data_IF_995956638354
#
_entry.id   IF_995956638354
#
_cell.length_a   1.000
_cell.length_b   1.000
_cell.length_c   1.000
_cell.angle_alpha   90.00
_cell.angle_beta   90.00
_cell.angle_gamma   90.00
#
_symmetry.space_group_name_H-M   'P 1'
#
loop_
_entity.id
_entity.type
_entity.pdbx_description
1 polymer ?
#
# COMPACT_ATOMS: atom_id res chain seq x y z
N UNK A 1 36.31 -13.30 27.94
CA UNK A 1 37.44 -13.41 26.88
C UNK A 1 36.71 -12.93 25.82
N UNK A 2 37.28 -11.39 25.64
CA UNK A 2 37.30 -9.67 24.68
C UNK A 2 35.39 -9.28 24.94
N UNK A 3 35.33 -8.20 25.48
CA UNK A 3 36.27 -7.15 25.47
C UNK A 3 36.05 -6.31 24.56
N UNK A 4 35.02 -5.36 24.01
CA UNK A 4 34.96 -4.19 23.56
C UNK A 4 33.52 -3.42 23.87
N UNK A 5 33.85 -2.62 25.07
CA UNK A 5 34.24 -0.64 24.40
C UNK A 5 33.46 -0.30 23.87
N UNK A 6 32.65 0.63 23.89
CA UNK A 6 32.24 1.71 24.32
C UNK A 6 33.51 2.82 23.53
N UNK A 7 32.43 3.42 22.62
CA UNK A 7 32.81 4.89 22.46
C UNK A 7 31.87 5.67 21.55
N UNK A 8 31.03 6.57 22.42
CA UNK A 8 30.52 7.71 22.04
C UNK A 8 31.17 8.98 22.64
N UNK A 9 31.89 9.98 21.94
CA UNK A 9 31.88 11.32 22.74
C UNK A 9 31.10 12.01 23.34
N UNK A 10 31.45 12.56 24.71
CA UNK A 10 30.52 13.87 25.42
C UNK A 10 29.69 14.75 24.95
N UNK A 11 28.85 14.49 24.61
CA UNK A 11 27.92 16.30 24.05
C UNK A 11 28.31 17.05 24.46
N UNK A 12 28.87 18.19 24.22
CA UNK A 12 29.25 19.79 24.77
C UNK A 12 27.97 20.43 24.49
N UNK A 13 27.69 20.78 26.00
CA UNK A 13 26.62 21.50 26.15
C UNK A 13 26.93 23.14 25.66
N UNK A 14 26.53 23.44 25.02
CA UNK A 14 26.55 24.76 24.68
C UNK A 14 25.31 25.90 24.88
N UNK A 15 25.66 26.48 25.96
CA UNK A 15 25.00 27.58 26.80
C UNK A 15 25.03 29.08 26.09
N UNK A 16 23.76 29.38 25.54
CA UNK A 16 23.72 31.09 24.93
C UNK A 16 22.67 30.84 23.55
N UNK A 17 21.58 32.01 24.02
CA UNK A 17 21.64 33.07 24.72
C UNK A 17 20.02 33.29 24.68
N UNK A 18 19.39 34.38 25.41
CA UNK A 18 18.22 34.60 25.28
C UNK A 18 18.72 36.04 24.04
N UNK A 19 17.62 36.08 23.40
CA UNK A 19 17.52 37.71 22.35
C UNK A 19 15.95 37.58 22.21
N UNK A 20 15.45 38.65 22.58
CA UNK A 20 14.44 39.18 22.52
C UNK A 20 14.01 39.80 20.91
N UNK A 21 12.90 38.91 20.30
CA UNK A 21 12.37 39.76 19.09
C UNK A 21 10.53 39.93 18.65
N UNK A 22 10.21 40.84 19.75
CA UNK A 22 9.00 41.36 19.17
C UNK A 22 9.14 41.84 17.86
N UNK A 23 8.03 41.42 16.63
CA UNK A 23 7.30 41.73 15.99
C UNK A 23 6.20 41.72 15.80
N UNK A 24 5.02 42.08 15.85
CA UNK A 24 4.38 42.49 15.16
C UNK A 24 3.63 42.23 13.73
N UNK A 25 2.42 42.10 13.73
CA UNK A 25 1.15 42.40 13.40
C UNK A 25 1.43 42.97 11.70
N UNK A 26 0.47 41.94 10.99
CA UNK A 26 -0.32 42.48 10.09
C UNK A 26 -0.99 41.24 9.60
N UNK A 27 -2.08 41.20 9.40
CA UNK A 27 -3.32 40.69 8.96
C UNK A 27 -3.04 41.36 7.64
N UNK A 28 -3.42 40.62 6.44
CA UNK A 28 -4.47 41.14 5.00
C UNK A 28 -5.63 39.88 5.03
N UNK A 29 -6.67 40.73 5.11
CA UNK A 29 -7.94 40.69 4.88
C UNK A 29 -7.62 41.01 3.18
N UNK A 30 -8.17 39.78 2.59
CA UNK A 30 -9.03 39.76 1.27
C UNK A 30 -10.05 38.72 0.77
N UNK A 31 -11.22 39.02 1.04
CA UNK A 31 -12.28 38.62 0.28
C UNK A 31 -12.21 38.97 -1.43
N UNK A 32 -12.86 38.34 -1.83
CA UNK A 32 -13.00 38.26 -3.29
C UNK A 32 -12.46 37.75 -4.10
N UNK A 33 -12.97 36.26 -5.27
CA UNK A 33 -13.97 36.73 -5.57
C UNK A 33 -14.44 34.92 -6.14
N UNK A 34 -16.06 34.29 -5.79
CA UNK A 34 -16.32 33.30 -5.62
C UNK A 34 -17.60 33.83 -7.09
N UNK A 35 -16.50 33.55 -8.25
CA UNK A 35 -18.43 33.43 -9.39
C UNK A 35 -17.60 32.60 -10.85
N UNK A 36 -18.14 31.90 -11.21
CA UNK A 36 -18.76 31.32 -12.86
C UNK A 36 -17.45 30.04 -13.37
N UNK A 37 -17.31 29.46 -13.95
CA UNK A 37 -18.49 29.11 -14.78
C UNK A 37 -18.53 27.67 -15.29
N UNK A 38 -19.73 27.39 -15.03
CA UNK A 38 -20.47 25.88 -15.60
C UNK A 38 -20.35 26.25 -17.24
N UNK A 39 -19.52 25.49 -17.84
CA UNK A 39 -19.38 24.82 -19.26
C UNK A 39 -19.26 23.39 -19.72
N UNK A 40 -20.23 22.74 -19.65
CA UNK A 40 -20.78 21.88 -20.63
C UNK A 40 -19.74 21.33 -21.54
N UNK A 41 -18.88 20.11 -21.66
CA UNK A 41 -18.34 19.25 -22.69
C UNK A 41 -18.91 17.56 -22.68
N UNK A 42 -20.44 17.89 -23.05
CA UNK A 42 -20.58 17.27 -24.30
C UNK A 42 -19.51 15.87 -24.86
N UNK A 43 -20.12 14.47 -24.58
CA UNK A 43 -20.14 13.72 -25.23
C UNK A 43 -19.63 13.76 -26.58
N UNK A 44 -18.86 12.82 -26.95
CA UNK A 44 -18.77 12.02 -28.53
C UNK A 44 -18.05 10.86 -28.32
N UNK A 45 -19.39 9.64 -28.38
CA UNK A 45 -18.53 8.33 -28.62
C UNK A 45 -18.32 8.35 -30.05
N UNK A 46 -17.34 7.82 -30.52
CA UNK A 46 -16.57 6.89 -31.45
C UNK A 46 -16.62 5.80 -31.78
N UNK A 47 -17.89 4.90 -32.09
CA UNK A 47 -17.53 3.89 -32.82
C UNK A 47 -16.33 3.29 -33.67
N UNK A 48 -15.10 2.93 -33.28
CA UNK A 48 -14.59 1.84 -34.92
C UNK A 48 -14.86 0.60 -34.17
N UNK A 49 -16.10 0.48 -36.02
CA UNK A 49 -16.28 -1.32 -35.81
C UNK A 49 -15.05 -1.35 -37.12
N UNK A 50 -14.04 -2.63 -37.10
CA UNK A 50 -13.23 -2.98 -37.51
C UNK A 50 -13.71 -4.72 -37.99
N UNK A 51 -14.85 -5.33 -38.79
CA UNK A 51 -14.62 -6.17 -39.36
C UNK A 51 -13.94 -6.96 -40.32
N UNK A 52 -13.10 -7.77 -39.66
CA UNK A 52 -12.42 -8.55 -41.20
C UNK A 52 -12.51 -9.81 -40.63
N UNK A 53 -13.28 -10.29 -42.04
CA UNK A 53 -13.66 -12.17 -42.00
C UNK A 53 -12.33 -13.10 -42.01
N UNK A 54 -12.55 -14.21 -42.33
CA UNK A 54 -11.59 -15.41 -43.11
C UNK A 54 -11.11 -16.14 -42.21
N UNK A 55 -11.07 -17.68 -42.01
CA UNK A 55 -11.92 -18.47 -43.18
C UNK A 55 -12.06 -19.59 -42.16
N UNK A 56 -12.89 -20.38 -42.72
CA UNK A 56 -13.44 -21.72 -42.53
C UNK A 56 -12.49 -22.98 -43.06
N UNK A 57 -12.60 -23.92 -42.57
CA UNK A 57 -11.41 -25.13 -42.94
C UNK A 57 -10.88 -25.81 -41.79
N UNK A 58 -11.33 -27.67 -41.76
CA UNK A 58 -10.09 -28.29 -41.22
C UNK A 58 -10.67 -29.20 -40.16
N UNK A 59 -11.13 -30.23 -40.67
CA UNK A 59 -10.61 -31.57 -39.65
C UNK A 59 -11.01 -31.98 -38.80
N UNK A 60 -12.27 -32.74 -38.29
CA UNK A 60 -12.38 -33.32 -37.25
C UNK A 60 -11.41 -34.60 -37.03
N UNK A 61 -10.50 -34.59 -36.23
CA UNK A 61 -10.20 -36.19 -35.99
C UNK A 61 -10.88 -36.74 -34.44
N UNK A 62 -11.38 -37.84 -34.77
CA UNK A 62 -11.91 -38.68 -33.57
C UNK A 62 -11.04 -39.08 -33.07
N UNK A 63 -10.59 -38.54 -31.74
CA UNK A 63 -8.85 -39.40 -30.36
C UNK A 63 -10.33 -39.73 -29.90
N UNK A 64 -10.16 -40.99 -29.04
CA UNK A 64 -10.49 -42.19 -28.13
C UNK A 64 -10.58 -41.64 -26.91
N UNK A 65 -11.75 -42.06 -26.49
CA UNK A 65 -12.15 -42.37 -24.45
C UNK A 65 -10.71 -42.56 -23.81
N UNK A 66 -10.25 -41.84 -23.28
CA UNK A 66 -9.88 -42.73 -22.33
C UNK A 66 -9.94 -42.09 -20.58
N UNK A 67 -10.94 -42.82 -20.28
CA UNK A 67 -11.31 -42.37 -18.65
C UNK A 67 -10.48 -42.42 -17.71
N UNK A 68 -9.76 -40.89 -17.57
CA UNK A 68 -8.87 -40.99 -16.83
C UNK A 68 -10.26 -40.73 -15.31
N UNK A 69 -9.70 -41.43 -14.64
CA UNK A 69 -10.64 -41.26 -13.16
C UNK A 69 -9.81 -40.31 -12.87
N UNK A 70 -10.35 -38.84 -12.41
CA UNK A 70 -10.02 -38.06 -11.75
C UNK A 70 -9.65 -38.61 -9.93
N UNK A 71 -8.87 -38.47 -8.96
CA UNK A 71 -9.43 -38.94 -7.63
C UNK A 71 -9.81 -37.31 -7.21
N UNK A 72 -10.96 -37.77 -6.69
CA UNK A 72 -11.39 -36.05 -6.29
C UNK A 72 -10.84 -35.94 -5.07
N UNK A 73 -10.23 -35.15 -4.95
CA UNK A 73 -9.54 -34.44 -3.49
C UNK A 73 -10.70 -33.54 -2.79
N UNK A 74 -11.04 -34.15 -1.60
CA UNK A 74 -11.92 -33.66 -0.76
C UNK A 74 -11.38 -32.49 -0.49
N UNK A 75 -11.75 -31.70 -1.14
CA UNK A 75 -11.23 -30.11 -0.55
C UNK A 75 -12.11 -29.69 0.58
N UNK A 76 -11.29 -30.46 1.63
CA UNK A 76 -11.94 -29.81 3.12
C UNK A 76 -12.29 -28.17 3.35
N UNK A 77 -13.63 -28.41 2.86
CA UNK A 77 -14.23 -26.96 3.54
C UNK A 77 -14.30 -27.03 4.90
N UNK A 78 -13.21 -26.12 5.14
CA UNK A 78 -13.14 -25.61 6.89
C UNK A 78 -13.87 -24.81 6.24
N UNK A 79 -15.00 -24.74 7.31
CA UNK A 79 -16.06 -23.74 7.78
C UNK A 79 -15.49 -22.95 8.72
N UNK A 80 -14.77 -21.69 8.07
CA UNK A 80 -14.70 -20.38 8.43
C UNK A 80 -15.60 -20.23 9.01
N UNK A 81 -15.70 -19.87 10.67
CA UNK A 81 -16.98 -19.63 11.15
C UNK A 81 -16.95 -18.03 11.06
N UNK A 82 -17.66 -18.20 9.57
CA UNK A 82 -17.89 -16.84 9.14
C UNK A 82 -18.18 -15.60 9.84
N UNK A 83 -17.61 -14.52 9.99
CA UNK A 83 -17.90 -13.44 10.56
C UNK A 83 -18.99 -13.00 9.59
N UNK A 84 -19.90 -12.41 10.34
CA UNK A 84 -21.02 -11.22 8.86
C UNK A 84 -20.29 -10.20 8.85
N UNK A 85 -20.76 -9.89 7.79
CA UNK A 85 -20.46 -8.44 6.97
C UNK A 85 -20.67 -7.47 7.37
N UNK A 86 -21.59 -7.20 8.10
CA UNK A 86 -21.68 -6.03 9.78
C UNK A 86 -20.83 -6.80 10.30
N UNK A 87 -20.53 -7.19 11.25
CA UNK A 87 -19.39 -7.37 11.86
C UNK A 87 -17.80 -7.13 11.46
N UNK A 88 -17.82 -7.29 9.94
CA UNK A 88 -16.77 -7.46 9.75
C UNK A 88 -16.24 -6.05 9.23
N UNK A 89 -17.41 -5.10 8.92
CA UNK A 89 -17.09 -3.72 8.42
C UNK A 89 -16.92 -3.34 9.83
N UNK A 90 -17.20 -2.96 11.08
CA UNK A 90 -17.36 -2.61 11.88
C UNK A 90 -15.61 -2.85 12.50
N UNK A 91 -15.53 -3.86 12.62
CA UNK A 91 -14.31 -4.65 13.09
C UNK A 91 -13.29 -3.59 11.73
N UNK A 92 -13.17 -4.00 10.88
CA UNK A 92 -12.23 -3.06 10.23
C UNK A 92 -12.35 -1.69 10.28
N UNK A 93 -13.54 -0.90 10.38
CA UNK A 93 -13.24 0.26 10.79
C UNK A 93 -12.78 1.11 11.96
N UNK A 94 -12.57 -0.02 12.93
CA UNK A 94 -12.25 0.45 14.10
C UNK A 94 -10.52 0.08 13.86
N UNK A 95 -9.82 -1.19 13.04
CA UNK A 95 -8.82 -0.92 13.05
C UNK A 95 -8.05 -0.26 12.41
N UNK A 96 -8.95 0.47 11.11
CA UNK A 96 -8.55 1.42 9.79
C UNK A 96 -8.44 2.73 11.16
N UNK A 97 -9.04 3.11 12.37
CA UNK A 97 -9.42 3.99 12.85
C UNK A 97 -7.70 4.08 14.15
N UNK A 98 -7.52 2.98 14.75
CA UNK A 98 -6.59 2.53 15.23
C UNK A 98 -5.07 2.52 15.08
N UNK A 99 -4.87 2.25 13.97
CA UNK A 99 -3.89 2.21 12.91
C UNK A 99 -3.45 3.74 12.56
N UNK A 100 -4.72 4.68 12.45
CA UNK A 100 -4.34 5.93 11.76
C UNK A 100 -4.26 7.07 13.18
N UNK A 101 -4.34 6.52 14.54
CA UNK A 101 -4.26 7.14 15.23
C UNK A 101 -2.85 7.92 15.50
N UNK A 102 -2.40 9.06 16.44
CA UNK A 102 -1.51 9.87 16.27
C UNK A 102 -0.85 9.34 17.16
N UNK A 103 -1.03 8.65 18.25
CA UNK A 103 -0.05 7.88 19.03
C UNK A 103 0.40 6.59 18.85
N UNK A 104 -0.24 6.17 17.76
CA UNK A 104 0.21 4.90 17.41
C UNK A 104 1.33 4.50 16.33
N UNK A 105 2.60 3.79 16.94
CA UNK A 105 3.09 3.25 15.12
C UNK A 105 2.45 2.76 14.02
N UNK A 106 2.89 3.42 12.90
CA UNK A 106 1.70 2.82 11.56
C UNK A 106 2.45 1.60 10.99
N UNK A 107 2.31 0.59 11.49
CA UNK A 107 2.60 -1.25 11.48
C UNK A 107 1.91 -2.24 10.38
N UNK A 108 2.56 -2.72 9.80
CA UNK A 108 1.63 -3.91 9.10
C UNK A 108 2.84 -5.03 9.14
N UNK A 109 2.00 -6.36 9.08
CA UNK A 109 2.65 -7.81 8.86
C UNK A 109 2.84 -8.47 7.90
N UNK A 110 4.19 -8.91 7.43
CA UNK A 110 4.15 -9.78 6.41
C UNK A 110 4.41 -10.77 6.39
N UNK A 111 3.21 -11.27 5.89
CA UNK A 111 3.43 -12.83 6.40
C UNK A 111 4.65 -14.06 6.03
N UNK A 112 4.17 -15.25 6.03
CA UNK A 112 5.30 -16.36 5.51
C UNK A 112 5.26 -16.57 4.30
N UNK A 113 4.17 -15.54 3.30
CA UNK A 113 4.38 -15.53 2.18
C UNK A 113 4.95 -14.73 1.41
N UNK A 114 6.11 -14.10 2.39
CA UNK A 114 7.13 -13.11 1.79
C UNK A 114 6.42 -12.21 0.87
N UNK A 115 5.51 -11.98 0.67
CA UNK A 115 4.74 -10.96 -0.43
C UNK A 115 3.78 -9.77 -0.31
N UNK A 116 4.56 -8.72 -0.74
CA UNK A 116 3.09 -7.31 -0.42
C UNK A 116 2.90 -7.43 -2.02
N UNK A 117 1.93 -7.25 -2.31
CA UNK A 117 1.40 -6.50 -3.68
C UNK A 117 1.02 -5.02 -3.88
N UNK A 118 1.56 -4.39 -4.59
CA UNK A 118 1.66 -2.74 -5.15
C UNK A 118 0.46 -2.45 -6.68
N UNK A 119 0.14 -1.80 -6.78
CA UNK A 119 -1.27 -1.53 -8.02
C UNK A 119 -1.97 -0.25 -7.70
N UNK A 120 -2.86 -0.32 -8.73
CA UNK A 120 -3.95 0.58 -9.06
C UNK A 120 -4.61 -0.42 -8.27
N UNK A 121 -5.41 0.31 -7.27
CA UNK A 121 -6.30 -0.31 -5.72
C UNK A 121 -7.74 -0.56 -6.89
N UNK A 122 -8.15 -0.19 -7.39
CA UNK A 122 -9.60 0.09 -8.29
C UNK A 122 -9.36 -1.07 -9.14
N UNK A 123 -8.57 -1.58 -9.94
CA UNK A 123 -7.92 -2.77 -10.62
C UNK A 123 -8.31 -4.00 -9.74
N UNK A 124 -7.80 -3.99 -8.35
CA UNK A 124 -8.24 -5.22 -7.42
C UNK A 124 -9.36 -5.70 -7.16
N UNK A 125 -10.31 -4.66 -7.61
CA UNK A 125 -11.62 -4.98 -7.59
C UNK A 125 -12.40 -6.04 -7.87
N UNK A 126 -11.77 -6.19 -9.42
CA UNK A 126 -12.44 -7.68 -9.76
C UNK A 126 -12.23 -8.92 -9.27
N UNK A 127 -12.73 -9.53 -10.00
CA UNK A 127 -13.25 -10.99 -10.31
C UNK A 127 -11.47 -11.90 -9.78
N UNK A 128 -10.43 -11.32 -10.27
CA UNK A 128 -9.28 -11.83 -10.91
C UNK A 128 -7.89 -11.38 -10.18
N UNK A 129 -8.32 -11.30 -8.58
CA UNK A 129 -7.15 -10.59 -7.83
C UNK A 129 -6.27 -9.56 -8.68
N UNK A 130 -6.26 -9.00 -9.70
CA UNK A 130 -5.57 -8.16 -10.45
C UNK A 130 -4.76 -6.66 -9.82
N UNK A 131 -3.84 -7.30 -8.92
CA UNK A 131 -2.61 -6.34 -9.01
C UNK A 131 -1.46 -6.42 -10.09
N UNK A 132 -1.28 -5.39 -9.95
CA UNK A 132 0.12 -5.35 -11.80
C UNK A 132 1.22 -5.90 -10.93
N UNK A 133 1.30 -5.64 -9.63
CA UNK A 133 3.35 -6.11 -9.05
C UNK A 133 2.55 -6.76 -7.85
N UNK A 134 3.36 -7.98 -7.93
CA UNK A 134 4.05 -8.79 -6.71
C UNK A 134 5.06 -8.70 -6.36
N UNK A 135 5.75 -8.29 -4.62
CA UNK A 135 7.16 -8.00 -4.82
C UNK A 135 7.27 -9.15 -3.75
N UNK A 136 7.52 -10.18 -4.46
CA UNK A 136 8.67 -11.28 -3.75
C UNK A 136 9.76 -11.48 -2.60
N UNK A 137 9.79 -12.23 -2.20
CA UNK A 137 11.16 -12.13 -0.46
C UNK A 137 11.29 -11.06 0.45
N UNK A 138 9.94 -10.21 0.63
CA UNK A 138 10.09 -9.53 1.65
C UNK A 138 9.96 -10.39 2.52
N UNK A 139 11.01 -9.79 3.76
CA UNK A 139 10.96 -10.29 4.91
C UNK A 139 9.93 -10.74 6.05
N UNK A 140 9.76 -11.89 6.74
CA UNK A 140 8.42 -11.44 7.43
C UNK A 140 8.61 -11.04 8.56
N UNK A 141 7.82 -10.15 9.39
CA UNK A 141 7.32 -9.70 10.34
C UNK A 141 6.91 -8.61 10.31
N UNK A 142 7.10 -7.47 11.57
CA UNK A 142 6.38 -6.35 11.27
C UNK A 142 7.04 -5.09 10.25
N UNK A 143 6.48 -4.44 9.68
CA UNK A 143 6.79 -3.42 8.96
C UNK A 143 6.10 -2.12 9.72
N UNK A 144 7.33 -1.12 9.38
CA UNK A 144 6.54 -0.14 9.31
C UNK A 144 6.17 0.47 8.22
N UNK A 145 5.37 1.32 8.34
CA UNK A 145 5.10 2.17 7.11
C UNK A 145 5.17 3.96 7.79
N UNK A 146 5.63 4.73 6.10
CA UNK A 146 5.40 5.66 6.53
C UNK A 146 5.05 6.59 4.61
N UNK A 147 4.48 7.63 4.91
CA UNK A 147 4.22 8.05 3.53
C UNK A 147 4.38 9.81 4.03
N UNK A 148 5.14 10.43 2.79
CA UNK A 148 5.40 11.70 2.74
C UNK A 148 4.78 12.64 3.07
N UNK A 149 4.37 13.42 3.55
CA UNK A 149 3.53 15.03 3.76
C UNK A 149 4.22 15.36 2.29
N UNK A 150 5.43 15.90 1.95
CA UNK A 150 5.91 16.62 1.19
C UNK A 150 6.15 16.09 -0.48
N UNK A 151 5.10 15.22 -0.41
CA UNK A 151 5.19 14.29 -2.08
C UNK A 151 4.56 13.15 -1.57
N UNK A 152 3.04 13.78 -1.93
CA UNK A 152 2.26 12.66 -2.29
C UNK A 152 2.27 11.39 -2.69
N UNK A 153 3.00 10.54 -3.31
CA UNK A 153 3.29 9.59 -3.76
C UNK A 153 4.71 9.18 -3.32
N UNK A 154 5.06 9.32 -2.32
CA UNK A 154 6.24 8.64 -1.69
C UNK A 154 5.87 7.61 -0.30
N UNK A 155 6.04 6.59 -0.48
CA UNK A 155 5.33 5.63 1.45
C UNK A 155 6.68 5.11 1.21
N UNK A 156 6.95 4.63 2.27
CA UNK A 156 8.48 3.65 2.66
C UNK A 156 7.48 2.44 3.67
N UNK A 157 8.28 1.13 3.68
CA UNK A 157 7.89 0.18 4.51
C UNK A 157 9.43 -0.05 4.87
N UNK A 158 9.42 -0.31 6.31
CA UNK A 158 10.88 -0.67 6.77
C UNK A 158 10.66 -1.77 7.66
N UNK A 159 10.99 -3.07 7.40
CA UNK A 159 11.49 -3.91 8.93
C UNK A 159 12.02 -3.90 9.69
N UNK A 160 11.22 -4.10 11.06
CA UNK A 160 11.63 -3.89 12.35
C UNK A 160 11.58 -4.65 13.48
N UNK A 161 10.90 -6.00 13.37
CA UNK A 161 11.10 -7.38 13.95
C UNK A 161 10.29 -8.00 12.99
N UNK A 162 10.74 -9.67 13.78
CA UNK A 162 10.10 -10.68 13.93
C UNK A 162 8.66 -10.39 14.80
N UNK A 163 7.56 -11.03 14.22
CA UNK A 163 6.12 -11.21 14.70
C UNK A 163 4.90 -10.96 14.06
N UNK A 164 3.63 -10.78 14.90
CA UNK A 164 2.37 -10.86 13.86
C UNK A 164 1.93 -9.05 14.22
N UNK A 165 1.12 -8.43 13.79
CA UNK A 165 -0.12 -7.25 14.12
C UNK A 165 -1.27 -7.32 15.36
N UNK A 166 -1.55 -7.69 16.17
CA UNK A 166 -2.55 -6.95 16.46
C UNK A 166 -3.38 -5.50 16.84
N UNK A 167 -4.03 -5.81 15.51
CA UNK A 167 -5.26 -4.40 15.41
C UNK A 167 -5.52 -3.75 15.82
N UNK A 168 -6.00 -4.56 17.05
CA UNK A 168 -6.39 -3.79 18.21
C UNK A 168 -5.93 -3.55 19.96
N UNK A 169 -4.78 -4.13 19.91
CA UNK A 169 -3.89 -3.78 20.64
C UNK A 169 -2.24 -3.21 19.98
N UNK A 170 -2.53 -2.41 19.22
CA UNK A 170 -1.05 -1.75 18.44
C UNK A 170 -0.06 -0.82 19.76
N UNK A 171 1.19 -1.28 19.15
CA UNK A 171 2.04 -0.47 20.23
C UNK A 171 1.97 1.28 20.30
N UNK A 172 2.07 1.81 21.32
CA UNK A 172 2.66 3.20 21.27
C UNK A 172 3.41 3.85 20.10
N UNK A 173 3.22 4.70 19.73
CA UNK A 173 4.17 5.84 19.06
C UNK A 173 5.59 5.97 19.73
N UNK A 174 7.01 5.48 19.63
CA UNK A 174 8.08 5.77 20.35
C UNK A 174 8.62 6.87 20.12
N UNK A 175 8.11 7.62 19.19
CA UNK A 175 8.69 9.16 18.90
C UNK A 175 9.85 9.71 17.68
N UNK A 176 10.53 7.77 17.49
CA UNK A 176 11.62 7.76 16.93
C UNK A 176 10.45 7.36 15.14
N UNK A 177 10.09 9.04 15.11
CA UNK A 177 10.11 8.98 13.36
C UNK A 177 11.09 8.30 12.75
N UNK A 178 11.87 7.46 12.18
CA UNK A 178 12.39 7.13 11.41
C UNK A 178 11.88 8.10 10.37
N UNK A 179 13.15 8.77 10.14
CA UNK A 179 12.83 10.22 8.92
C UNK A 179 12.62 8.89 7.69
N UNK A 180 12.34 9.52 6.73
CA UNK A 180 12.58 9.09 5.18
C UNK A 180 14.27 8.59 5.06
N UNK A 181 14.42 7.57 5.22
CA UNK A 181 15.91 7.06 4.98
C UNK A 181 16.35 7.94 3.74
N UNK A 182 17.51 9.34 4.37
CA UNK A 182 17.70 10.24 3.70
C UNK A 182 18.49 9.47 2.38
N UNK A 183 18.00 9.87 1.38
CA UNK A 183 18.68 9.73 0.24
C UNK A 183 20.39 10.01 0.36
N UNK A 184 20.86 9.43 1.29
CA UNK A 184 22.29 8.70 1.65
C UNK A 184 22.60 8.19 0.26
N UNK A 185 23.40 9.04 -0.25
CA UNK A 185 23.80 8.30 -1.61
C UNK A 185 24.63 7.21 -1.68
N UNK A 186 24.97 6.66 -0.16
CA UNK A 186 25.84 5.40 0.36
C UNK A 186 25.20 4.13 -0.12
N UNK A 187 23.80 4.48 0.14
CA UNK A 187 22.39 2.87 0.15
C UNK A 187 22.01 2.98 -1.30
N UNK A 188 22.73 1.62 -2.15
CA UNK A 188 21.97 1.49 -3.53
C UNK A 188 20.60 0.68 -3.01
N UNK A 189 19.79 1.68 -3.95
CA UNK A 189 18.49 0.86 -4.02
C UNK A 189 18.58 0.08 -5.45
N UNK A 190 17.77 -0.96 -5.36
CA UNK A 190 17.12 -1.35 -6.51
C UNK A 190 15.91 -1.85 -7.05
N UNK A 191 15.69 -1.36 -8.08
CA UNK A 191 14.21 -1.15 -8.56
C UNK A 191 13.53 -3.03 -8.49
N UNK A 192 12.98 -3.06 -7.92
CA UNK A 192 12.11 -4.64 -7.71
C UNK A 192 10.79 -4.49 -8.28
N UNK A 193 10.26 -3.83 -9.19
CA UNK A 193 9.14 -3.75 -10.14
C UNK A 193 8.73 -2.09 -10.29
N UNK A 194 7.81 -1.99 -11.28
CA UNK A 194 7.09 -0.65 -11.50
C UNK A 194 5.71 -1.48 -11.90
N UNK A 195 4.74 -0.25 -11.76
CA UNK A 195 3.17 -0.26 -12.38
C UNK A 195 3.03 0.95 -12.76
N UNK A 196 1.35 0.90 -13.16
CA UNK A 196 0.99 1.80 -14.10
C UNK A 196 -0.28 1.85 -12.88
N UNK A 197 -0.72 3.49 -12.83
CA UNK A 197 -2.10 3.78 -12.07
C UNK A 197 -2.72 5.10 -12.93
N UNK A 198 -4.05 4.47 -13.40
CA UNK A 198 -5.53 5.04 -14.32
C UNK A 198 -6.27 5.34 -13.18
N UNK A 199 -6.68 5.55 -11.91
CA UNK A 199 -7.81 5.31 -11.03
C UNK A 199 -7.68 6.60 -10.10
N UNK A 200 -5.70 6.98 -10.16
CA UNK A 200 -5.68 8.09 -8.91
C UNK A 200 -5.34 7.42 -7.53
N UNK A 201 -5.34 6.25 -7.60
CA UNK A 201 -5.30 5.80 -5.95
C UNK A 201 -4.52 4.56 -6.12
N UNK A 202 -3.16 4.59 -5.59
CA UNK A 202 -2.53 3.28 -5.16
C UNK A 202 -2.79 2.62 -4.15
N UNK A 203 -2.16 1.55 -3.92
CA UNK A 203 -1.66 0.66 -3.20
C UNK A 203 -0.60 -0.18 -2.97
N UNK A 204 -0.40 -0.26 -1.61
CA UNK A 204 1.18 -0.95 -1.13
C UNK A 204 0.66 -1.95 0.26
N UNK A 205 0.11 -3.67 -0.08
CA UNK A 205 -0.52 -4.27 1.04
C UNK A 205 0.25 -5.19 1.06
N UNK A 206 0.46 -6.01 2.35
CA UNK A 206 0.73 -7.58 2.39
C UNK A 206 -0.45 -8.55 1.95
N UNK A 207 0.17 -9.42 1.49
CA UNK A 207 -0.52 -10.29 0.40
C UNK A 207 -1.57 -11.02 1.29
N UNK A 208 -1.24 -11.72 2.53
CA UNK A 208 -1.76 -12.57 3.47
C UNK A 208 -2.47 -11.89 4.13
N UNK A 209 -2.22 -10.75 4.55
CA UNK A 209 -2.97 -9.77 5.45
C UNK A 209 -4.37 -8.98 5.07
N UNK A 210 -4.21 -8.63 3.22
CA UNK A 210 -5.47 -8.29 2.36
C UNK A 210 -6.49 -9.58 1.94
N UNK A 211 -5.41 -10.83 1.63
CA UNK A 211 -6.02 -11.70 1.08
C UNK A 211 -7.21 -12.18 2.37
N UNK A 212 -6.59 -12.20 3.82
CA UNK A 212 -7.35 -12.44 4.92
C UNK A 212 -8.73 -11.37 5.41
N UNK A 213 -8.39 -10.62 5.05
CA UNK A 213 -9.41 -9.28 5.06
C UNK A 213 -10.64 -9.37 4.19
N UNK A 214 -9.87 -9.23 2.47
CA UNK A 214 -11.54 -9.71 1.30
C UNK A 214 -11.56 -10.50 0.80
N UNK A 215 -11.04 -11.87 1.81
CA UNK A 215 -11.86 -13.71 0.96
C UNK A 215 -12.81 -13.65 1.09
N UNK A 216 -13.58 -14.24 0.37
CA UNK A 216 -15.08 -14.69 0.76
C UNK A 216 -15.73 -14.09 0.09
N UNK A 217 -17.50 -13.95 0.52
CA UNK A 217 -18.39 -12.78 -0.41
C UNK A 217 -18.18 -11.57 0.01
N UNK A 218 -18.73 -10.85 -1.33
CA UNK A 218 -18.55 -9.25 -1.13
C UNK A 218 -17.29 -8.93 -1.06
N UNK A 219 -16.35 -9.67 -1.94
CA UNK A 219 -14.74 -8.85 -2.18
C UNK A 219 -14.81 -7.50 -2.73
N UNK A 220 -15.26 -7.43 -3.55
CA UNK A 220 -15.43 -5.60 -3.93
C UNK A 220 -15.66 -4.56 -2.98
N UNK A 221 -16.79 -5.00 -2.16
CA UNK A 221 -17.46 -4.20 -1.13
C UNK A 221 -16.40 -4.02 -0.18
N UNK A 222 -15.86 -5.18 0.06
CA UNK A 222 -14.95 -5.01 1.38
C UNK A 222 -13.55 -4.36 1.27
N UNK A 223 -13.00 -4.34 -0.37
CA UNK A 223 -11.81 -3.54 -0.70
C UNK A 223 -12.59 -2.03 -0.74
N UNK A 224 -13.71 -2.24 -0.79
CA UNK A 224 -14.69 -0.29 -1.12
C UNK A 224 -14.41 0.18 -0.01
N UNK A 225 -14.62 -0.95 1.14
CA UNK A 225 -14.58 -0.20 2.33
C UNK A 225 -13.13 0.51 2.95
N UNK A 226 -12.01 -0.46 2.54
CA UNK A 226 -10.82 0.15 2.74
C UNK A 226 -10.83 1.14 1.82
N UNK A 227 -11.08 1.77 0.69
CA UNK A 227 -10.63 2.34 0.00
C UNK A 227 -11.35 3.80 0.40
N UNK A 228 -12.52 4.07 1.19
CA UNK A 228 -13.21 4.82 1.51
C UNK A 228 -12.79 5.59 2.97
N UNK A 229 -12.19 4.30 3.51
CA UNK A 229 -10.90 4.85 4.89
C UNK A 229 -10.18 6.04 4.24
N UNK A 230 -9.96 6.44 3.08
CA UNK A 230 -8.70 7.55 2.69
C UNK A 230 -9.86 8.69 2.02
N UNK A 231 -11.22 8.71 1.38
CA UNK A 231 -11.72 9.05 0.42
C UNK A 231 -12.90 10.20 1.02
N UNK A 232 -13.41 9.86 2.51
CA UNK A 232 -14.20 10.14 3.84
C UNK A 232 -12.96 10.88 4.33
N UNK A 233 -13.91 12.35 5.28
CA UNK A 233 -13.21 13.21 6.01
C UNK A 233 -12.49 13.00 7.19
N UNK A 234 -11.54 11.69 6.76
CA UNK A 234 -10.76 11.33 7.93
C UNK A 234 -9.46 11.34 7.24
N UNK A 235 -9.39 11.21 5.89
CA UNK A 235 -7.88 11.23 5.04
C UNK A 235 -7.06 10.39 5.54
N UNK A 236 -7.31 9.39 6.34
CA UNK A 236 -6.57 8.63 6.69
C UNK A 236 -6.34 7.06 5.44
N UNK A 237 -4.80 7.25 5.13
CA UNK A 237 -3.72 6.54 4.35
C UNK A 237 -3.48 5.01 4.93
N UNK A 238 -3.45 4.97 6.08
CA UNK A 238 -3.52 3.47 6.42
C UNK A 238 -4.12 2.76 6.92
N UNK A 239 -4.57 1.42 6.24
CA UNK A 239 -5.22 0.50 6.53
C UNK A 239 -4.74 -1.01 7.24
N UNK A 240 -5.37 -1.69 7.32
CA UNK A 240 -5.07 -3.00 8.28
C UNK A 240 -4.19 -4.14 6.52
N UNK A 241 -2.98 -4.17 6.84
CA UNK A 241 -2.39 -4.64 5.69
C UNK A 241 -1.71 -3.81 4.96
N UNK A 242 -1.83 -2.81 5.05
CA UNK A 242 -1.00 -1.79 3.92
C UNK A 242 -1.38 -0.07 4.05
N UNK A 243 -1.17 0.40 2.67
CA UNK A 243 -1.28 1.82 2.57
C UNK A 243 -1.87 2.00 1.44
N UNK A 244 -3.43 2.78 1.29
CA UNK A 244 -3.63 3.70 0.42
C UNK A 244 -3.56 5.36 0.22
N UNK A 245 -2.93 5.27 -0.96
CA UNK A 245 -2.66 6.54 -1.27
C UNK A 245 -3.21 7.01 -2.38
N UNK A 246 -3.37 8.10 -2.99
CA UNK A 246 -3.28 8.90 -4.50
C UNK A 246 -2.52 9.72 -4.69
N UNK A 247 -2.66 9.69 -5.98
CA UNK A 247 -1.31 10.07 -6.89
C UNK A 247 -1.87 10.03 -8.28
N UNK A 248 -1.45 10.85 -8.67
CA UNK A 248 -1.77 10.96 -10.67
C UNK A 248 -1.82 9.80 -11.14
N UNK A 249 -2.32 10.17 -12.34
CA UNK A 249 -1.77 8.67 -13.40
C UNK A 249 -0.25 8.67 -13.84
N UNK A 250 -0.20 7.53 -13.73
CA UNK A 250 1.33 7.38 -13.86
C UNK A 250 1.73 6.13 -14.00
N UNK A 251 3.36 6.15 -14.35
CA UNK A 251 4.40 4.82 -14.28
C UNK A 251 4.49 5.12 -12.03
N UNK A 252 4.55 4.17 -11.95
CA UNK A 252 5.57 4.02 -10.61
C UNK A 252 6.14 2.60 -10.45
N UNK A 253 7.20 3.49 -9.78
CA UNK A 253 8.41 2.57 -9.49
C UNK A 253 8.11 2.04 -8.11
N UNK A 254 9.15 1.00 -7.67
CA UNK A 254 8.69 0.04 -6.80
C UNK A 254 10.76 0.14 -6.64
N UNK A 255 11.25 0.64 -5.56
CA UNK A 255 12.73 0.03 -4.93
C UNK A 255 12.92 -0.73 -3.84
N UNK A 256 13.36 -1.35 -3.66
CA UNK A 256 14.29 -1.84 -2.61
C UNK A 256 15.53 -2.39 -1.59
N UNK A 257 15.43 -2.81 -0.68
CA UNK A 257 16.80 -2.83 0.00
C UNK A 257 17.13 -4.21 0.26
N UNK A 258 18.06 -4.90 -0.16
CA UNK A 258 17.90 -6.54 0.47
C UNK A 258 19.14 -6.57 1.95
N UNK A 259 18.86 -7.34 2.78
CA UNK A 259 19.39 -7.96 3.97
C UNK A 259 20.65 -8.84 3.33
N UNK A 260 21.90 -9.11 4.40
CA UNK A 260 22.99 -10.57 4.25
C UNK A 260 22.00 -11.84 3.66
N UNK A 261 20.56 -11.95 3.64
CA UNK A 261 20.28 -12.84 3.63
C UNK A 261 19.28 -12.60 2.44
N UNK A 262 19.45 -11.80 1.78
CA UNK A 262 19.06 -11.34 0.74
C UNK A 262 17.51 -11.40 0.57
N UNK A 263 17.07 -10.80 2.00
CA UNK A 263 15.33 -10.46 2.17
C UNK A 263 15.05 -9.01 2.29
N UNK A 264 14.53 -8.43 1.71
CA UNK A 264 13.80 -7.14 1.10
C UNK A 264 13.51 -6.69 2.95
N UNK A 265 14.21 -5.69 3.06
CA UNK A 265 13.97 -5.09 4.27
C UNK A 265 13.60 -3.84 4.69
N UNK A 266 13.93 -3.20 3.56
CA UNK A 266 13.49 -1.39 2.90
C UNK A 266 12.66 -1.64 2.07
N UNK A 267 11.73 -0.74 1.82
CA UNK A 267 11.34 -0.94 -0.07
C UNK A 267 10.57 0.59 0.43
N UNK A 268 10.75 1.79 -1.26
CA UNK A 268 9.70 2.87 -1.01
C UNK A 268 8.92 2.53 -2.57
N UNK A 269 8.51 3.11 -2.13
CA UNK A 269 7.17 3.69 -3.89
C UNK A 269 7.26 5.17 -3.94
N UNK A 270 7.79 5.65 -5.36
CA UNK A 270 7.60 6.28 -5.95
C UNK A 270 7.34 7.05 -7.74
N UNK A 271 6.74 8.29 -7.61
CA UNK A 271 6.07 8.08 -9.63
C UNK A 271 7.85 8.02 -10.25
N UNK A 272 7.53 7.61 -11.42
CA UNK A 272 8.43 7.24 -12.44
C UNK A 272 9.06 8.99 -12.52
N UNK A 273 9.92 9.63 -12.43
CA UNK A 273 10.73 10.89 -13.15
C UNK A 273 10.58 10.16 -14.91
N UNK A 274 9.59 11.37 -15.49
CA UNK A 274 10.36 10.93 -16.87
C UNK A 274 11.72 12.13 -16.80
N UNK A 275 12.67 11.52 -17.92
CA UNK A 275 13.78 11.97 -18.01
C UNK A 275 13.98 12.67 -19.31
#
# INVERSE_FOLDING_TARGET
>A
MHHLLNLLPPSTAMKSSDEDAKNSRQEPQSEQDTESILRSSKVTTALTASQSQTMAGGTREEVEDAEYAQPSEAQEVVKEEGQSLPQWREKTRRWIRNVNSEEVDKVVEVGDDETLLAGDVELAKGDDDEFELYITGAKPGIWRMSHSASSESHVQFIWVREGTVDYDELPPSNGDTAGPADDDDAVEWEEIGAFSIDSGVAGLFSQSVFNSLTRGGKRQYKIEVLLNARMNRLGYPYVPGGIIIGVDDGGYVVEGIRDGDGKIVLIRLHETREG
#
